data_IF_729243066401
#
_entry.id   IF_729243066401
#
_cell.length_a   1.000
_cell.length_b   1.000
_cell.length_c   1.000
_cell.angle_alpha   90.00
_cell.angle_beta   90.00
_cell.angle_gamma   90.00
#
_symmetry.space_group_name_H-M   'P 1'
#
loop_
_entity.id
_entity.type
_entity.pdbx_description
1 polymer ?
2 polymer ?
3 polymer ?
4 water ?
#
# COMPACT_ATOMS: atom_id res chain seq x y z
N UNK A 1 11.68 -3.45 -16.46
CA UNK A 1 12.80 -4.18 -15.79
C UNK A 1 13.38 -3.45 -14.57
N UNK A 2 12.74 -2.36 -14.16
CA UNK A 2 13.18 -1.61 -12.97
C UNK A 2 12.55 -2.20 -11.72
N UNK A 3 13.31 -2.19 -10.62
CA UNK A 3 12.87 -2.83 -9.38
C UNK A 3 13.27 -2.03 -8.16
N UNK A 4 12.54 -2.20 -7.07
CA UNK A 4 12.83 -1.50 -5.86
C UNK A 4 12.56 -2.38 -4.65
N UNK A 5 13.27 -2.11 -3.54
CA UNK A 5 12.95 -2.71 -2.24
C UNK A 5 12.57 -1.59 -1.28
N UNK A 6 11.55 -1.82 -0.45
CA UNK A 6 11.16 -0.85 0.57
C UNK A 6 10.75 -1.52 1.85
N UNK A 7 11.12 -0.90 2.96
CA UNK A 7 10.57 -1.27 4.24
C UNK A 7 9.72 -0.12 4.70
N UNK A 8 8.57 -0.47 5.31
CA UNK A 8 7.60 0.47 5.79
C UNK A 8 7.42 0.20 7.28
N UNK A 9 7.75 1.19 8.10
CA UNK A 9 7.58 1.08 9.55
C UNK A 9 6.48 1.97 10.03
N UNK A 10 5.67 1.45 10.94
CA UNK A 10 4.61 2.24 11.59
C UNK A 10 4.73 2.06 13.10
N UNK A 11 4.97 3.16 13.82
CA UNK A 11 5.00 3.14 15.30
C UNK A 11 3.86 3.99 15.85
N UNK A 12 3.00 3.40 16.66
CA UNK A 12 1.78 4.11 17.07
C UNK A 12 1.61 4.05 18.57
N UNK A 13 1.60 5.21 19.22
CA UNK A 13 1.30 5.26 20.65
C UNK A 13 -0.20 5.14 20.92
N UNK A 14 -0.54 4.75 22.15
CA UNK A 14 -1.93 4.48 22.50
C UNK A 14 -2.07 4.62 24.02
N UNK A 15 -2.00 5.87 24.52
CA UNK A 15 -2.00 6.09 25.97
C UNK A 15 -3.17 5.40 26.65
N UNK A 16 -2.85 4.63 27.70
CA UNK A 16 -3.89 3.93 28.45
C UNK A 16 -4.18 2.54 27.91
N UNK A 17 -3.50 2.17 26.82
CA UNK A 17 -3.74 0.90 26.18
C UNK A 17 -2.42 0.19 25.93
N UNK A 18 -1.46 0.36 26.83
CA UNK A 18 -0.19 -0.32 26.69
C UNK A 18 0.85 0.49 25.90
N UNK A 19 2.00 -0.13 25.65
CA UNK A 19 3.13 0.54 24.99
C UNK A 19 2.87 0.64 23.48
N UNK A 20 3.59 1.54 22.78
CA UNK A 20 3.33 1.77 21.35
C UNK A 20 3.59 0.53 20.50
N UNK A 21 2.71 0.29 19.53
CA UNK A 21 2.83 -0.85 18.64
C UNK A 21 3.80 -0.46 17.53
N UNK A 22 4.72 -1.36 17.22
CA UNK A 22 5.59 -1.20 16.07
C UNK A 22 5.28 -2.34 15.07
N UNK A 23 5.05 -1.98 13.81
CA UNK A 23 4.89 -2.97 12.74
C UNK A 23 5.84 -2.62 11.60
N UNK A 24 6.49 -3.64 11.05
CA UNK A 24 7.34 -3.41 9.88
C UNK A 24 6.91 -4.36 8.80
N UNK A 25 6.85 -3.89 7.56
CA UNK A 25 6.60 -4.75 6.44
C UNK A 25 7.65 -4.46 5.37
N UNK A 26 8.01 -5.49 4.61
CA UNK A 26 9.00 -5.33 3.53
C UNK A 26 8.38 -5.73 2.21
N UNK A 27 8.73 -4.97 1.17
CA UNK A 27 8.26 -5.17 -0.18
C UNK A 27 9.41 -5.20 -1.14
N UNK A 28 9.27 -6.03 -2.19
CA UNK A 28 10.01 -5.85 -3.44
C UNK A 28 8.92 -5.48 -4.44
N UNK A 29 9.04 -4.30 -5.05
CA UNK A 29 8.01 -3.76 -5.98
C UNK A 29 6.66 -3.85 -5.27
N UNK A 30 5.65 -4.45 -5.89
CA UNK A 30 4.33 -4.56 -5.25
C UNK A 30 4.05 -5.87 -4.52
N UNK A 31 5.11 -6.60 -4.16
CA UNK A 31 4.99 -7.90 -3.50
C UNK A 31 5.54 -7.80 -2.08
N UNK A 32 4.67 -7.92 -1.08
CA UNK A 32 5.12 -7.95 0.30
C UNK A 32 5.84 -9.27 0.57
N UNK A 33 6.93 -9.24 1.32
CA UNK A 33 7.64 -10.50 1.57
C UNK A 33 7.92 -10.83 3.05
N UNK A 34 7.86 -9.85 3.96
CA UNK A 34 8.07 -10.08 5.41
C UNK A 34 7.18 -9.16 6.25
N UNK A 35 6.90 -9.57 7.49
CA UNK A 35 6.25 -8.72 8.47
C UNK A 35 6.85 -9.00 9.83
N UNK A 36 6.72 -7.99 10.69
CA UNK A 36 7.01 -8.10 12.11
C UNK A 36 6.00 -7.21 12.82
N UNK A 37 5.37 -7.73 13.88
CA UNK A 37 4.36 -6.98 14.61
C UNK A 37 4.59 -7.19 16.09
N UNK A 38 4.90 -6.11 16.80
CA UNK A 38 5.22 -6.18 18.24
C UNK A 38 3.99 -6.63 19.05
N UNK A 39 2.80 -6.51 18.45
CA UNK A 39 1.56 -6.97 19.09
C UNK A 39 1.24 -8.45 18.91
N UNK A 40 2.00 -9.16 18.06
CA UNK A 40 1.76 -10.58 17.85
C UNK A 40 2.00 -11.38 19.12
N UNK A 41 1.30 -12.50 19.26
CA UNK A 41 1.41 -13.31 20.47
C UNK A 41 2.87 -13.65 20.78
N UNK A 42 3.65 -13.94 19.74
CA UNK A 42 5.07 -14.22 19.92
C UNK A 42 5.88 -13.51 18.82
N UNK A 43 6.21 -12.22 19.02
CA UNK A 43 6.75 -11.36 17.96
C UNK A 43 8.00 -11.92 17.31
N UNK A 44 7.89 -12.16 16.00
CA UNK A 44 9.00 -12.63 15.18
C UNK A 44 8.79 -12.17 13.76
N UNK A 45 9.89 -12.09 13.02
CA UNK A 45 9.78 -11.81 11.59
C UNK A 45 9.19 -13.02 10.88
N UNK A 46 8.14 -12.81 10.09
CA UNK A 46 7.45 -13.91 9.44
C UNK A 46 7.46 -13.74 7.92
N UNK A 47 7.61 -14.86 7.18
CA UNK A 47 7.61 -14.79 5.71
C UNK A 47 6.21 -14.50 5.15
N UNK A 48 6.13 -13.72 4.06
CA UNK A 48 4.83 -13.41 3.44
C UNK A 48 4.82 -13.62 1.91
N UNK A 49 5.91 -14.19 1.40
CA UNK A 49 6.00 -14.62 0.01
C UNK A 49 6.82 -15.93 -0.02
N UNK A 50 6.44 -16.87 -0.92
CA UNK A 50 7.06 -18.21 -0.93
C UNK A 50 8.58 -18.19 -1.14
N UNK A 51 9.08 -17.27 -1.98
CA UNK A 51 10.50 -17.23 -2.31
C UNK A 51 11.43 -16.73 -1.18
N UNK A 52 10.89 -16.17 -0.09
CA UNK A 52 11.71 -15.78 1.05
C UNK A 52 11.86 -16.95 2.02
N UNK A 53 10.99 -17.94 1.91
CA UNK A 53 10.99 -19.03 2.89
C UNK A 53 12.30 -19.84 2.93
N UNK A 54 13.03 -19.87 1.82
CA UNK A 54 14.31 -20.59 1.72
C UNK A 54 15.42 -20.00 2.60
N UNK A 55 15.28 -18.73 3.01
CA UNK A 55 16.27 -18.14 3.93
C UNK A 55 16.30 -18.92 5.23
N UNK A 56 17.49 -19.11 5.79
CA UNK A 56 17.69 -19.98 6.94
C UNK A 56 17.49 -19.31 8.28
N UNK A 57 17.55 -20.10 9.37
CA UNK A 57 17.28 -19.52 10.69
C UNK A 57 18.07 -18.23 11.01
N UNK A 58 19.32 -18.11 10.54
CA UNK A 58 20.13 -16.92 10.89
C UNK A 58 19.57 -15.63 10.27
N UNK A 59 18.95 -15.75 9.09
CA UNK A 59 18.24 -14.64 8.48
C UNK A 59 17.05 -14.22 9.36
N UNK A 60 16.20 -15.17 9.73
CA UNK A 60 15.02 -14.85 10.55
C UNK A 60 15.40 -14.26 11.91
N UNK A 61 16.45 -14.79 12.54
CA UNK A 61 16.90 -14.25 13.82
C UNK A 61 17.53 -12.85 13.70
N UNK A 62 18.26 -12.60 12.61
CA UNK A 62 18.84 -11.29 12.37
C UNK A 62 17.72 -10.23 12.17
N UNK A 63 16.73 -10.59 11.38
CA UNK A 63 15.60 -9.69 11.16
C UNK A 63 14.88 -9.38 12.47
N UNK A 64 14.64 -10.43 13.25
CA UNK A 64 13.89 -10.31 14.47
C UNK A 64 14.68 -9.45 15.51
N UNK A 65 15.99 -9.69 15.62
CA UNK A 65 16.85 -8.88 16.49
C UNK A 65 16.77 -7.38 16.13
N UNK A 66 16.78 -7.07 14.84
CA UNK A 66 16.68 -5.68 14.33
C UNK A 66 15.31 -5.08 14.65
N UNK A 67 14.24 -5.80 14.33
CA UNK A 67 12.90 -5.26 14.55
C UNK A 67 12.56 -5.11 16.04
N UNK A 68 13.08 -6.01 16.88
CA UNK A 68 12.86 -5.89 18.33
C UNK A 68 13.54 -4.64 18.85
N UNK A 69 14.77 -4.38 18.37
CA UNK A 69 15.50 -3.19 18.77
C UNK A 69 14.78 -1.94 18.30
N UNK A 70 14.27 -1.98 17.06
CA UNK A 70 13.45 -0.86 16.53
C UNK A 70 12.18 -0.59 17.34
N UNK A 71 11.52 -1.66 17.81
CA UNK A 71 10.36 -1.52 18.71
C UNK A 71 10.67 -0.60 19.92
N UNK A 72 11.78 -0.85 20.60
CA UNK A 72 12.22 -0.04 21.74
C UNK A 72 12.64 1.40 21.36
N UNK A 73 13.41 1.53 20.28
CA UNK A 73 13.86 2.83 19.78
C UNK A 73 12.70 3.75 19.35
N UNK A 74 11.75 3.21 18.61
CA UNK A 74 10.60 4.01 18.20
C UNK A 74 9.71 4.45 19.37
N UNK A 75 9.70 3.66 20.45
CA UNK A 75 8.95 4.05 21.63
C UNK A 75 9.63 5.29 22.26
N UNK A 76 10.96 5.30 22.29
CA UNK A 76 11.70 6.48 22.75
C UNK A 76 11.50 7.67 21.83
N UNK A 77 11.55 7.42 20.53
CA UNK A 77 11.31 8.45 19.53
C UNK A 77 9.91 9.06 19.67
N UNK A 78 8.88 8.23 19.87
CA UNK A 78 7.55 8.77 20.09
C UNK A 78 7.53 9.69 21.33
N UNK A 79 8.19 9.32 22.41
CA UNK A 79 8.21 10.18 23.61
C UNK A 79 8.93 11.47 23.32
N UNK A 80 10.00 11.39 22.51
CA UNK A 80 10.79 12.56 22.20
C UNK A 80 9.99 13.56 21.34
N UNK A 81 9.29 13.06 20.33
CA UNK A 81 8.55 13.94 19.42
C UNK A 81 7.34 14.56 20.10
N UNK A 82 6.69 13.80 20.99
CA UNK A 82 5.66 14.37 21.86
C UNK A 82 6.20 15.65 22.49
N UNK A 83 7.35 15.53 23.16
CA UNK A 83 8.01 16.66 23.82
C UNK A 83 8.36 17.78 22.84
N UNK A 84 8.82 17.44 21.62
CA UNK A 84 9.23 18.50 20.68
C UNK A 84 8.05 19.36 20.21
N UNK A 85 6.85 18.80 20.26
CA UNK A 85 5.67 19.55 19.86
C UNK A 85 4.84 20.03 21.04
N UNK A 86 5.41 19.94 22.24
CA UNK A 86 4.70 20.29 23.49
C UNK A 86 3.31 19.63 23.60
N UNK A 87 3.21 18.40 23.15
CA UNK A 87 1.93 17.71 23.14
C UNK A 87 1.63 17.03 24.48
N UNK A 88 0.34 16.93 24.79
CA UNK A 88 -0.12 16.29 26.01
C UNK A 88 0.20 14.77 25.99
N UNK A 89 0.22 14.15 27.16
CA UNK A 89 0.39 12.69 27.25
C UNK A 89 -0.89 11.94 26.89
N UNK A 90 -1.98 12.65 26.62
CA UNK A 90 -3.27 12.00 26.34
C UNK A 90 -3.51 11.50 24.92
N UNK A 91 -2.84 12.08 23.94
CA UNK A 91 -3.11 11.77 22.54
C UNK A 91 -2.34 10.61 21.96
N UNK A 92 -2.93 9.99 20.94
CA UNK A 92 -2.26 8.96 20.13
C UNK A 92 -1.47 9.65 19.01
N UNK A 93 -0.25 9.18 18.78
CA UNK A 93 0.56 9.72 17.67
C UNK A 93 1.22 8.62 16.90
N UNK A 94 1.60 8.95 15.66
CA UNK A 94 2.19 7.97 14.78
C UNK A 94 3.50 8.45 14.16
N UNK A 95 4.55 7.63 14.20
CA UNK A 95 5.75 7.88 13.40
C UNK A 95 5.72 6.84 12.29
N UNK A 96 5.95 7.27 11.06
CA UNK A 96 6.11 6.35 9.94
C UNK A 96 7.45 6.55 9.27
N UNK A 97 8.00 5.45 8.74
CA UNK A 97 9.26 5.54 8.02
C UNK A 97 9.18 4.67 6.78
N UNK A 98 9.66 5.17 5.65
CA UNK A 98 9.75 4.30 4.45
C UNK A 98 11.14 4.53 3.86
N UNK A 99 11.90 3.45 3.66
CA UNK A 99 13.27 3.57 3.11
C UNK A 99 13.55 2.41 2.19
N UNK A 100 14.56 2.57 1.35
CA UNK A 100 14.95 1.51 0.42
C UNK A 100 15.68 1.98 -0.81
N UNK A 101 15.84 1.06 -1.76
CA UNK A 101 16.71 1.32 -2.89
C UNK A 101 15.93 1.02 -4.17
N UNK A 102 16.23 1.80 -5.21
CA UNK A 102 15.69 1.62 -6.55
C UNK A 102 16.80 1.17 -7.46
N UNK A 103 16.57 0.08 -8.21
CA UNK A 103 17.48 -0.39 -9.25
C UNK A 103 16.94 -0.01 -10.65
N UNK A 104 17.83 0.39 -11.56
CA UNK A 104 17.46 0.49 -12.99
C UNK A 104 17.33 -0.87 -13.65
N UNK A 105 16.94 -0.91 -14.95
CA UNK A 105 16.77 -2.19 -15.69
C UNK A 105 18.06 -3.03 -15.83
N UNK A 106 19.22 -2.36 -15.71
CA UNK A 106 20.52 -3.04 -15.69
C UNK A 106 20.95 -3.55 -14.29
N UNK A 107 20.08 -3.42 -13.31
CA UNK A 107 20.39 -3.82 -11.93
C UNK A 107 21.28 -2.89 -11.12
N UNK A 108 21.65 -1.73 -11.68
CA UNK A 108 22.46 -0.74 -10.97
C UNK A 108 21.60 0.14 -10.04
N UNK A 109 22.20 0.60 -8.94
CA UNK A 109 21.52 1.53 -8.02
C UNK A 109 21.15 2.84 -8.71
N UNK A 110 19.85 3.14 -8.78
CA UNK A 110 19.36 4.37 -9.37
C UNK A 110 19.37 5.47 -8.31
N UNK A 111 18.79 5.16 -7.16
CA UNK A 111 18.76 6.09 -6.03
C UNK A 111 18.31 5.39 -4.76
N UNK A 112 18.62 6.01 -3.62
CA UNK A 112 18.19 5.52 -2.33
C UNK A 112 17.15 6.46 -1.70
N UNK A 113 16.43 5.95 -0.71
CA UNK A 113 15.36 6.70 -0.06
C UNK A 113 15.40 6.44 1.44
N UNK A 114 15.15 7.47 2.26
CA UNK A 114 14.83 7.26 3.68
C UNK A 114 14.03 8.46 4.20
N UNK A 115 12.73 8.25 4.41
CA UNK A 115 11.82 9.35 4.76
C UNK A 115 11.06 8.97 6.01
N UNK A 116 10.85 9.97 6.86
CA UNK A 116 10.00 9.79 8.04
C UNK A 116 8.92 10.87 8.12
N UNK A 117 7.83 10.50 8.79
CA UNK A 117 6.65 11.32 8.97
C UNK A 117 6.16 11.22 10.41
N UNK A 118 5.54 12.29 10.90
CA UNK A 118 4.90 12.30 12.23
C UNK A 118 3.45 12.73 12.05
N UNK A 119 2.53 11.96 12.63
CA UNK A 119 1.10 12.18 12.40
C UNK A 119 0.71 12.45 10.92
N UNK A 120 1.36 11.76 9.98
CA UNK A 120 0.99 11.84 8.56
C UNK A 120 1.61 12.99 7.79
N UNK A 121 2.45 13.77 8.48
CA UNK A 121 3.15 14.93 7.88
C UNK A 121 4.62 14.64 7.70
N UNK A 122 5.18 15.03 6.55
CA UNK A 122 6.63 14.98 6.34
C UNK A 122 7.35 15.52 7.58
N UNK A 123 8.31 14.76 8.08
CA UNK A 123 9.07 15.19 9.25
C UNK A 123 10.55 15.36 8.91
N UNK A 124 11.19 14.28 8.43
CA UNK A 124 12.60 14.36 8.03
C UNK A 124 12.89 13.36 6.90
N UNK A 125 13.65 13.79 5.89
CA UNK A 125 14.00 12.91 4.76
C UNK A 125 15.48 13.01 4.41
N UNK A 126 16.10 11.87 4.13
CA UNK A 126 17.44 11.84 3.57
C UNK A 126 17.39 12.38 2.13
N UNK A 127 18.23 13.36 1.83
CA UNK A 127 18.31 13.92 0.46
C UNK A 127 18.88 12.88 -0.50
N UNK A 128 18.64 13.09 -1.79
CA UNK A 128 19.11 12.15 -2.82
C UNK A 128 20.63 11.94 -2.83
N UNK A 129 21.38 12.92 -2.33
CA UNK A 129 22.84 12.77 -2.19
C UNK A 129 23.27 11.73 -1.14
N UNK A 130 22.31 11.23 -0.35
CA UNK A 130 22.54 10.25 0.74
C UNK A 130 23.56 10.75 1.78
N UNK A 131 23.60 12.07 1.97
CA UNK A 131 24.62 12.72 2.81
C UNK A 131 24.07 13.81 3.71
N UNK A 132 22.92 14.38 3.34
CA UNK A 132 22.36 15.54 4.03
C UNK A 132 20.84 15.34 4.23
N UNK A 133 20.25 16.13 5.12
CA UNK A 133 18.85 15.93 5.53
C UNK A 133 17.97 17.12 5.19
N UNK A 134 16.69 16.85 4.97
CA UNK A 134 15.69 17.91 4.89
C UNK A 134 14.73 17.75 6.06
N UNK A 135 14.72 18.75 6.95
CA UNK A 135 13.81 18.76 8.11
C UNK A 135 12.63 19.71 7.87
N UNK A 136 11.43 19.26 8.20
CA UNK A 136 10.20 20.01 7.90
C UNK A 136 9.99 21.24 8.78
N UNK A 137 10.46 21.18 10.03
CA UNK A 137 10.18 22.23 11.01
C UNK A 137 11.24 22.24 12.11
N UNK A 138 11.07 23.09 13.12
CA UNK A 138 12.08 23.21 14.17
C UNK A 138 12.19 21.98 15.08
N UNK A 139 11.10 21.21 15.16
CA UNK A 139 11.13 19.91 15.84
C UNK A 139 12.02 18.93 15.10
N UNK A 140 11.83 18.81 13.79
CA UNK A 140 12.67 17.88 13.03
C UNK A 140 14.14 18.32 12.96
N UNK A 141 14.41 19.62 13.18
CA UNK A 141 15.79 20.11 13.21
C UNK A 141 16.55 19.50 14.38
N UNK A 142 15.83 19.21 15.47
CA UNK A 142 16.45 18.57 16.63
C UNK A 142 16.91 17.13 16.32
N UNK A 143 16.01 16.37 15.71
CA UNK A 143 16.33 15.06 15.17
C UNK A 143 17.51 15.12 14.22
N UNK A 144 17.48 16.10 13.30
CA UNK A 144 18.56 16.25 12.33
C UNK A 144 19.90 16.39 13.04
N UNK A 145 19.92 17.19 14.12
CA UNK A 145 21.19 17.42 14.82
C UNK A 145 21.67 16.15 15.51
N UNK A 146 20.75 15.41 16.12
CA UNK A 146 21.06 14.09 16.69
C UNK A 146 21.61 13.14 15.64
N UNK A 147 20.96 13.11 14.47
CA UNK A 147 21.35 12.19 13.41
C UNK A 147 22.67 12.55 12.77
N UNK A 148 22.98 13.84 12.74
CA UNK A 148 24.28 14.26 12.28
C UNK A 148 25.40 13.83 13.23
N UNK A 149 25.15 13.84 14.54
CA UNK A 149 26.16 13.45 15.54
C UNK A 149 26.46 11.93 15.57
N UNK A 150 25.46 11.11 15.31
CA UNK A 150 25.66 9.66 15.28
C UNK A 150 26.02 9.14 13.87
N UNK A 151 26.36 10.05 12.96
CA UNK A 151 26.76 9.73 11.58
C UNK A 151 25.74 8.86 10.84
N UNK A 152 24.46 9.13 11.06
CA UNK A 152 23.39 8.29 10.48
C UNK A 152 23.40 8.27 8.96
N UNK A 153 23.55 9.43 8.33
CA UNK A 153 23.50 9.49 6.86
C UNK A 153 24.57 8.58 6.25
N UNK A 154 25.77 8.62 6.84
CA UNK A 154 26.89 7.83 6.38
C UNK A 154 26.58 6.32 6.47
N UNK A 155 25.93 5.94 7.57
CA UNK A 155 25.50 4.55 7.78
C UNK A 155 24.45 4.15 6.75
N UNK A 156 23.49 5.03 6.50
CA UNK A 156 22.40 4.74 5.56
C UNK A 156 22.93 4.66 4.13
N UNK A 157 23.80 5.59 3.78
CA UNK A 157 24.43 5.52 2.45
C UNK A 157 25.13 4.16 2.26
N UNK A 158 25.93 3.70 3.24
CA UNK A 158 26.60 2.40 3.15
C UNK A 158 25.63 1.23 2.94
N UNK A 159 24.53 1.24 3.68
CA UNK A 159 23.45 0.25 3.53
C UNK A 159 22.76 0.35 2.16
N UNK A 160 22.38 1.55 1.77
CA UNK A 160 21.59 1.78 0.56
C UNK A 160 22.36 1.42 -0.71
N UNK A 161 23.67 1.71 -0.72
CA UNK A 161 24.54 1.36 -1.84
C UNK A 161 25.08 -0.08 -1.75
N UNK A 162 25.01 -0.67 -0.57
CA UNK A 162 25.60 -1.99 -0.31
C UNK A 162 24.57 -3.10 -0.11
N UNK A 163 24.28 -3.44 1.15
CA UNK A 163 23.34 -4.51 1.50
C UNK A 163 21.98 -4.42 0.84
N UNK A 164 21.45 -3.20 0.76
CA UNK A 164 20.12 -2.99 0.19
C UNK A 164 20.05 -3.54 -1.22
N UNK A 165 20.99 -3.12 -2.06
CA UNK A 165 21.03 -3.50 -3.45
C UNK A 165 21.39 -4.99 -3.58
N UNK A 166 22.34 -5.44 -2.77
CA UNK A 166 22.76 -6.85 -2.81
C UNK A 166 21.61 -7.79 -2.47
N UNK A 167 20.88 -7.47 -1.41
CA UNK A 167 19.72 -8.30 -1.02
C UNK A 167 18.58 -8.20 -2.01
N UNK A 168 18.32 -7.00 -2.54
CA UNK A 168 17.27 -6.84 -3.55
C UNK A 168 17.55 -7.73 -4.75
N UNK A 169 18.80 -7.72 -5.22
CA UNK A 169 19.21 -8.59 -6.33
C UNK A 169 19.05 -10.08 -5.99
N UNK A 170 19.35 -10.45 -4.76
CA UNK A 170 19.18 -11.85 -4.31
C UNK A 170 17.69 -12.26 -4.38
N UNK A 171 16.84 -11.41 -3.81
CA UNK A 171 15.39 -11.62 -3.87
C UNK A 171 14.86 -11.70 -5.29
N UNK A 172 15.30 -10.78 -6.15
CA UNK A 172 14.89 -10.81 -7.58
C UNK A 172 15.24 -12.14 -8.26
N UNK A 173 16.42 -12.68 -7.95
CA UNK A 173 16.83 -13.98 -8.50
C UNK A 173 16.00 -15.11 -7.90
N UNK A 174 15.90 -15.15 -6.56
CA UNK A 174 15.15 -16.22 -5.90
C UNK A 174 13.66 -16.25 -6.25
N UNK A 175 13.10 -15.08 -6.47
CA UNK A 175 11.70 -14.91 -6.84
C UNK A 175 11.48 -14.61 -8.31
N UNK A 176 12.45 -14.95 -9.17
CA UNK A 176 12.39 -14.48 -10.58
C UNK A 176 11.13 -14.86 -11.34
N UNK A 177 10.54 -16.01 -11.03
CA UNK A 177 9.36 -16.50 -11.76
C UNK A 177 8.14 -15.60 -11.57
N UNK A 178 8.10 -14.88 -10.45
CA UNK A 178 7.01 -13.95 -10.16
C UNK A 178 7.46 -12.49 -10.21
N UNK A 179 8.54 -12.17 -9.49
CA UNK A 179 8.98 -10.79 -9.36
C UNK A 179 9.43 -10.19 -10.70
N UNK A 180 9.97 -11.03 -11.58
CA UNK A 180 10.46 -10.58 -12.88
C UNK A 180 9.49 -10.97 -14.00
N UNK A 181 8.24 -11.25 -13.64
CA UNK A 181 7.20 -11.60 -14.62
C UNK A 181 6.14 -10.52 -14.56
N UNK A 182 5.91 -9.85 -15.69
CA UNK A 182 4.84 -8.86 -15.80
C UNK A 182 3.60 -9.52 -16.40
N UNK A 183 2.49 -9.45 -15.70
CA UNK A 183 1.24 -10.06 -16.20
C UNK A 183 0.40 -8.94 -16.78
N UNK A 184 0.06 -9.03 -18.09
CA UNK A 184 -0.69 -7.94 -18.67
C UNK A 184 -2.14 -7.88 -18.21
N UNK A 185 -2.77 -6.70 -18.34
CA UNK A 185 -4.19 -6.60 -17.99
C UNK A 185 -5.07 -7.36 -18.97
N UNK A 186 -6.12 -8.00 -18.45
CA UNK A 186 -7.22 -8.53 -19.26
C UNK A 186 -8.22 -7.39 -19.34
N UNK A 187 -8.60 -7.01 -20.55
CA UNK A 187 -9.38 -5.78 -20.73
C UNK A 187 -10.74 -5.99 -21.40
N UNK A 188 -11.73 -5.19 -21.00
CA UNK A 188 -13.02 -5.12 -21.72
C UNK A 188 -13.75 -3.80 -21.46
N UNK A 189 -14.74 -3.49 -22.30
CA UNK A 189 -15.52 -2.27 -22.17
C UNK A 189 -16.98 -2.67 -21.94
N UNK A 190 -17.60 -2.06 -20.93
CA UNK A 190 -19.01 -2.28 -20.65
C UNK A 190 -19.81 -1.02 -20.95
N UNK A 191 -21.09 -1.21 -21.22
CA UNK A 191 -21.99 -0.15 -21.60
C UNK A 191 -23.24 -0.31 -20.74
N UNK A 192 -23.64 0.77 -20.08
CA UNK A 192 -24.87 0.78 -19.28
C UNK A 192 -25.61 2.10 -19.47
N UNK A 193 -26.81 2.06 -20.06
CA UNK A 193 -27.61 3.28 -20.17
C UNK A 193 -27.81 3.92 -18.80
N UNK A 194 -27.68 5.25 -18.73
CA UNK A 194 -28.04 5.96 -17.50
C UNK A 194 -29.43 6.58 -17.64
N UNK A 195 -29.81 6.84 -18.89
CA UNK A 195 -31.05 7.53 -19.23
C UNK A 195 -31.29 7.37 -20.74
N UNK A 196 -32.33 8.00 -21.26
CA UNK A 196 -32.62 7.96 -22.69
C UNK A 196 -31.49 8.51 -23.55
N UNK A 197 -30.75 9.49 -23.02
CA UNK A 197 -29.80 10.28 -23.83
C UNK A 197 -28.33 9.96 -23.53
N UNK A 198 -28.09 9.28 -22.43
CA UNK A 198 -26.71 9.02 -22.01
C UNK A 198 -26.47 7.58 -21.57
N UNK A 199 -25.20 7.16 -21.69
CA UNK A 199 -24.76 5.84 -21.26
C UNK A 199 -23.33 5.90 -20.72
N UNK A 200 -23.04 5.05 -19.75
CA UNK A 200 -21.68 4.91 -19.20
C UNK A 200 -20.91 3.88 -20.00
N UNK A 201 -19.71 4.26 -20.44
CA UNK A 201 -18.76 3.30 -20.97
C UNK A 201 -17.74 3.09 -19.87
N UNK A 202 -17.51 1.84 -19.47
CA UNK A 202 -16.51 1.57 -18.43
C UNK A 202 -15.43 0.66 -18.96
N UNK A 203 -14.19 1.12 -18.86
CA UNK A 203 -13.09 0.38 -19.41
C UNK A 203 -12.41 -0.36 -18.27
N UNK A 204 -12.40 -1.70 -18.32
CA UNK A 204 -11.81 -2.54 -17.26
C UNK A 204 -10.41 -3.09 -17.55
N UNK A 205 -9.57 -3.11 -16.52
CA UNK A 205 -8.27 -3.82 -16.57
C UNK A 205 -8.16 -4.71 -15.34
N UNK A 206 -7.99 -6.02 -15.56
CA UNK A 206 -7.96 -7.03 -14.51
C UNK A 206 -6.77 -7.95 -14.60
N UNK A 207 -6.30 -8.43 -13.46
CA UNK A 207 -5.33 -9.53 -13.43
C UNK A 207 -3.92 -9.10 -13.79
N UNK A 208 -3.59 -7.81 -13.62
CA UNK A 208 -2.28 -7.28 -13.99
C UNK A 208 -1.29 -7.17 -12.83
N UNK A 209 0.00 -7.26 -13.17
CA UNK A 209 1.11 -7.08 -12.23
C UNK A 209 2.32 -6.59 -13.01
N UNK A 210 3.00 -5.54 -12.53
CA UNK A 210 2.80 -4.82 -11.28
C UNK A 210 1.62 -3.86 -11.38
N UNK A 211 1.37 -3.12 -10.29
CA UNK A 211 0.21 -2.23 -10.17
C UNK A 211 0.24 -1.03 -11.13
N UNK A 212 1.43 -0.61 -11.53
CA UNK A 212 1.56 0.56 -12.42
C UNK A 212 0.81 0.31 -13.74
N UNK A 213 -0.07 1.25 -14.10
CA UNK A 213 -0.90 1.12 -15.30
C UNK A 213 -1.45 2.49 -15.64
N UNK A 214 -1.72 2.70 -16.94
CA UNK A 214 -2.40 3.92 -17.38
C UNK A 214 -3.63 3.51 -18.17
N UNK A 215 -4.77 4.05 -17.74
CA UNK A 215 -6.07 3.85 -18.36
C UNK A 215 -6.66 5.21 -18.61
N UNK A 216 -6.96 5.51 -19.88
CA UNK A 216 -7.54 6.79 -20.22
C UNK A 216 -8.66 6.56 -21.23
N UNK A 217 -9.62 7.50 -21.27
CA UNK A 217 -10.57 7.60 -22.36
C UNK A 217 -10.31 8.82 -23.26
N UNK A 218 -10.42 8.60 -24.57
CA UNK A 218 -10.32 9.69 -25.54
C UNK A 218 -11.64 9.84 -26.27
N UNK A 219 -12.00 11.08 -26.61
CA UNK A 219 -13.14 11.36 -27.50
C UNK A 219 -12.61 12.03 -28.77
N UNK A 220 -12.88 11.41 -29.93
CA UNK A 220 -12.31 11.87 -31.20
C UNK A 220 -10.79 12.01 -31.11
N UNK A 221 -10.16 11.17 -30.29
CA UNK A 221 -8.72 11.18 -30.14
C UNK A 221 -8.12 12.23 -29.21
N UNK A 222 -8.96 12.99 -28.51
CA UNK A 222 -8.42 13.85 -27.43
C UNK A 222 -8.78 13.34 -26.03
N UNK A 223 -7.84 13.49 -25.10
CA UNK A 223 -8.01 12.99 -23.73
C UNK A 223 -9.21 13.61 -23.02
N UNK A 224 -9.95 12.77 -22.29
CA UNK A 224 -11.13 13.21 -21.54
C UNK A 224 -10.85 13.24 -20.04
N UNK A 225 -9.77 13.90 -19.65
CA UNK A 225 -9.28 13.84 -18.26
C UNK A 225 -10.34 14.27 -17.24
N UNK A 226 -10.94 15.45 -17.44
CA UNK A 226 -11.91 15.98 -16.49
C UNK A 226 -13.20 15.18 -16.40
N UNK A 227 -13.59 14.54 -17.50
CA UNK A 227 -14.87 13.80 -17.57
C UNK A 227 -14.75 12.30 -17.28
N UNK A 228 -13.53 11.85 -17.00
CA UNK A 228 -13.30 10.43 -16.72
C UNK A 228 -13.33 10.12 -15.23
N UNK A 229 -14.18 9.16 -14.83
CA UNK A 229 -14.22 8.67 -13.46
C UNK A 229 -13.21 7.52 -13.34
N UNK A 230 -12.24 7.68 -12.47
CA UNK A 230 -11.08 6.79 -12.46
C UNK A 230 -10.83 6.23 -11.07
N UNK A 231 -11.15 4.96 -10.84
CA UNK A 231 -10.96 4.42 -9.48
C UNK A 231 -9.49 4.14 -9.14
N UNK A 232 -9.18 4.20 -7.86
CA UNK A 232 -7.84 3.83 -7.39
C UNK A 232 -7.54 2.39 -7.81
N UNK A 233 -6.31 2.15 -8.27
CA UNK A 233 -5.88 0.77 -8.53
C UNK A 233 -5.98 -0.06 -7.25
N UNK A 234 -6.55 -1.26 -7.36
CA UNK A 234 -6.92 -2.07 -6.19
C UNK A 234 -6.42 -3.52 -6.25
N UNK A 235 -6.02 -4.10 -5.08
CA UNK A 235 -5.47 -5.44 -5.16
C UNK A 235 -6.60 -6.50 -5.27
N UNK A 236 -6.37 -7.50 -6.11
CA UNK A 236 -7.32 -8.60 -6.23
C UNK A 236 -7.23 -9.62 -5.11
N UNK A 237 -6.06 -9.69 -4.46
CA UNK A 237 -5.81 -10.65 -3.36
C UNK A 237 -5.03 -11.88 -3.78
N UNK A 238 -4.70 -11.99 -5.08
CA UNK A 238 -3.93 -13.11 -5.64
C UNK A 238 -2.61 -12.62 -6.28
N UNK A 239 -2.14 -11.47 -5.80
CA UNK A 239 -0.94 -10.74 -6.27
C UNK A 239 -1.25 -9.71 -7.35
N UNK A 240 -2.35 -9.89 -8.08
CA UNK A 240 -2.72 -9.00 -9.21
C UNK A 240 -3.52 -7.78 -8.78
N UNK A 241 -3.67 -6.83 -9.70
CA UNK A 241 -4.38 -5.59 -9.45
C UNK A 241 -5.51 -5.38 -10.44
N UNK A 242 -6.39 -4.46 -10.08
CA UNK A 242 -7.54 -4.15 -10.91
C UNK A 242 -7.71 -2.64 -11.01
N UNK A 243 -8.23 -2.17 -12.14
CA UNK A 243 -8.61 -0.77 -12.27
C UNK A 243 -9.72 -0.61 -13.32
N UNK A 244 -10.52 0.44 -13.18
CA UNK A 244 -11.42 0.85 -14.29
C UNK A 244 -11.46 2.36 -14.50
N UNK A 245 -11.88 2.77 -15.71
CA UNK A 245 -12.12 4.20 -16.02
C UNK A 245 -13.49 4.31 -16.70
N UNK A 246 -14.30 5.28 -16.28
CA UNK A 246 -15.66 5.45 -16.84
C UNK A 246 -15.92 6.85 -17.39
N UNK A 247 -16.70 6.90 -18.46
CA UNK A 247 -17.12 8.16 -19.05
C UNK A 247 -18.61 8.03 -19.41
N UNK A 248 -19.36 9.12 -19.20
CA UNK A 248 -20.77 9.19 -19.61
C UNK A 248 -20.82 9.91 -20.95
N UNK A 249 -21.41 9.24 -21.93
CA UNK A 249 -21.36 9.70 -23.31
C UNK A 249 -22.77 9.93 -23.81
N UNK A 250 -22.92 10.82 -24.81
CA UNK A 250 -24.23 10.89 -25.46
C UNK A 250 -24.57 9.63 -26.24
N UNK A 251 -25.81 9.18 -26.12
CA UNK A 251 -26.35 8.11 -26.93
C UNK A 251 -26.58 8.70 -28.33
N UNK A 252 -26.06 8.14 -29.42
CA UNK A 252 -25.16 7.00 -29.49
C UNK A 252 -23.92 7.51 -30.22
N UNK A 253 -23.10 8.25 -29.48
CA UNK A 253 -21.80 8.70 -29.93
C UNK A 253 -20.73 7.75 -29.42
N UNK A 254 -21.14 6.56 -28.98
CA UNK A 254 -20.23 5.59 -28.35
C UNK A 254 -18.96 5.34 -29.16
N UNK A 255 -19.10 5.27 -30.48
CA UNK A 255 -17.95 4.95 -31.33
C UNK A 255 -16.90 6.06 -31.43
N UNK A 256 -17.22 7.24 -30.92
CA UNK A 256 -16.27 8.36 -30.91
C UNK A 256 -15.30 8.25 -29.72
N UNK A 257 -15.53 7.26 -28.85
CA UNK A 257 -14.73 7.08 -27.64
C UNK A 257 -13.83 5.85 -27.70
N UNK A 258 -12.58 6.00 -27.28
CA UNK A 258 -11.62 4.90 -27.26
C UNK A 258 -10.94 4.84 -25.91
N UNK A 259 -10.82 3.62 -25.38
CA UNK A 259 -10.08 3.38 -24.12
C UNK A 259 -8.64 2.97 -24.44
N UNK A 260 -7.67 3.63 -23.79
CA UNK A 260 -6.27 3.35 -24.03
C UNK A 260 -5.59 2.75 -22.79
N UNK A 261 -4.80 1.72 -23.02
CA UNK A 261 -4.21 0.94 -21.91
C UNK A 261 -2.72 0.79 -22.12
N UNK A 262 -1.94 1.24 -21.13
CA UNK A 262 -0.49 1.07 -21.13
C UNK A 262 -0.12 0.26 -19.89
N UNK A 263 0.71 -0.78 -20.08
CA UNK A 263 1.18 -1.65 -18.98
C UNK A 263 2.44 -2.36 -19.41
N UNK A 264 3.35 -2.57 -18.46
CA UNK A 264 4.63 -3.23 -18.72
C UNK A 264 4.46 -4.62 -19.37
N UNK A 265 3.40 -5.32 -19.01
CA UNK A 265 3.11 -6.65 -19.53
C UNK A 265 2.65 -6.66 -20.98
N UNK A 266 2.29 -5.50 -21.51
CA UNK A 266 1.79 -5.38 -22.88
C UNK A 266 2.90 -5.04 -23.88
N UNK A 267 3.05 -5.90 -24.92
CA UNK A 267 4.02 -5.66 -25.98
C UNK A 267 3.58 -4.55 -26.94
N UNK A 268 2.28 -4.24 -26.91
CA UNK A 268 1.69 -3.12 -27.64
C UNK A 268 0.66 -2.47 -26.73
N UNK A 269 0.72 -1.12 -26.57
CA UNK A 269 -0.40 -0.43 -25.90
C UNK A 269 -1.73 -0.76 -26.59
N UNK A 270 -2.81 -0.80 -25.83
CA UNK A 270 -4.09 -1.23 -26.36
C UNK A 270 -5.02 -0.05 -26.62
N UNK A 271 -5.78 -0.13 -27.71
CA UNK A 271 -6.89 0.76 -27.97
C UNK A 271 -8.13 -0.14 -28.02
N UNK A 272 -9.11 0.17 -27.19
CA UNK A 272 -10.35 -0.61 -27.16
C UNK A 272 -11.55 0.31 -27.31
N UNK A 273 -12.61 -0.24 -27.84
CA UNK A 273 -13.86 0.49 -27.93
C UNK A 273 -14.99 -0.43 -27.44
N UNK A 274 -16.17 0.13 -27.22
CA UNK A 274 -17.32 -0.69 -26.91
C UNK A 274 -17.69 -1.53 -28.13
N UNK A 275 -17.87 -2.83 -27.90
CA UNK A 275 -18.28 -3.77 -28.94
C UNK A 275 -19.70 -4.25 -28.66
N UNK A 276 -20.71 -3.63 -29.31
CA UNK A 276 -22.12 -3.96 -29.03
C UNK A 276 -22.43 -5.41 -29.37
N UNK B 1 -5.38 18.51 14.71
CA UNK B 1 -4.63 17.39 14.09
C UNK B 1 -5.28 16.97 12.77
N UNK B 2 -4.45 16.75 11.76
CA UNK B 2 -4.93 16.47 10.41
C UNK B 2 -5.25 14.99 10.20
N UNK B 3 -6.49 14.72 9.81
CA UNK B 3 -6.97 13.35 9.65
C UNK B 3 -7.52 13.14 8.24
N UNK B 4 -7.43 11.90 7.75
CA UNK B 4 -7.91 11.58 6.40
C UNK B 4 -8.92 10.45 6.41
N UNK B 5 -10.05 10.69 5.76
CA UNK B 5 -11.13 9.70 5.72
C UNK B 5 -10.88 8.59 4.69
N UNK B 6 -11.30 7.33 5.00
CA UNK B 6 -10.97 6.26 4.07
C UNK B 6 -11.77 6.32 2.77
N UNK B 7 -11.10 5.97 1.67
CA UNK B 7 -11.73 5.60 0.43
C UNK B 7 -12.10 4.14 0.58
N UNK B 8 -13.22 3.71 0.00
CA UNK B 8 -13.68 2.33 0.19
C UNK B 8 -14.09 1.76 -1.17
N UNK B 9 -13.57 0.58 -1.52
CA UNK B 9 -14.08 -0.15 -2.69
C UNK B 9 -14.45 -1.58 -2.31
N UNK B 10 -15.60 -2.04 -2.79
CA UNK B 10 -16.07 -3.41 -2.53
C UNK B 10 -16.22 -4.12 -3.88
N UNK B 11 -15.62 -5.29 -4.01
CA UNK B 11 -15.51 -5.91 -5.34
C UNK B 11 -15.07 -7.37 -5.17
N UNK B 12 -15.13 -8.14 -6.25
CA UNK B 12 -14.70 -9.53 -6.20
C UNK B 12 -13.30 -9.73 -6.81
N UNK B 13 -12.59 -10.75 -6.32
CA UNK B 13 -11.29 -11.14 -6.87
C UNK B 13 -11.36 -11.55 -8.35
N UNK B 14 -12.35 -12.37 -8.67
CA UNK B 14 -12.58 -12.84 -10.04
C UNK B 14 -13.90 -12.29 -10.55
N UNK B 15 -14.09 -12.21 -11.89
CA UNK B 15 -15.42 -11.77 -12.37
C UNK B 15 -16.53 -12.58 -11.70
N UNK B 16 -17.58 -11.91 -11.24
CA UNK B 16 -18.66 -12.58 -10.53
C UNK B 16 -19.50 -13.50 -11.43
N UNK B 17 -19.71 -14.74 -10.95
CA UNK B 17 -20.54 -15.74 -11.61
C UNK B 17 -21.40 -16.48 -10.57
N UNK B 18 -22.71 -16.39 -10.72
CA UNK B 18 -23.62 -16.96 -9.72
C UNK B 18 -23.41 -18.44 -9.52
N UNK B 19 -23.36 -18.86 -8.26
CA UNK B 19 -23.12 -20.25 -7.92
C UNK B 19 -21.67 -20.68 -8.01
N UNK B 20 -20.77 -19.77 -8.39
CA UNK B 20 -19.34 -20.05 -8.40
C UNK B 20 -18.56 -19.33 -7.27
N UNK B 21 -17.89 -20.13 -6.44
CA UNK B 21 -17.08 -19.65 -5.34
C UNK B 21 -16.02 -18.62 -5.78
N UNK B 22 -15.79 -17.60 -4.95
CA UNK B 22 -15.01 -16.45 -5.34
C UNK B 22 -14.46 -15.83 -4.03
N UNK B 23 -13.87 -14.65 -4.12
CA UNK B 23 -13.49 -13.91 -2.92
C UNK B 23 -14.12 -12.52 -2.96
N UNK B 24 -14.68 -12.08 -1.82
CA UNK B 24 -15.24 -10.75 -1.67
C UNK B 24 -14.20 -9.88 -0.96
N UNK B 25 -13.82 -8.80 -1.61
CA UNK B 25 -12.83 -7.86 -1.11
C UNK B 25 -13.45 -6.53 -0.68
N UNK B 26 -12.89 -5.96 0.37
CA UNK B 26 -13.12 -4.57 0.75
C UNK B 26 -11.77 -3.92 0.94
N UNK B 27 -11.46 -2.96 0.07
CA UNK B 27 -10.19 -2.27 0.05
C UNK B 27 -10.41 -0.87 0.62
N UNK B 28 -9.78 -0.60 1.75
CA UNK B 28 -9.80 0.74 2.35
C UNK B 28 -8.44 1.35 2.25
N UNK B 29 -8.42 2.62 1.84
CA UNK B 29 -7.15 3.31 1.58
C UNK B 29 -7.27 4.83 1.78
N UNK B 30 -6.10 5.49 1.74
CA UNK B 30 -6.02 6.93 1.89
C UNK B 30 -6.43 7.47 3.24
N UNK B 31 -6.45 6.63 4.27
CA UNK B 31 -6.91 7.11 5.58
C UNK B 31 -5.75 7.36 6.52
N UNK B 32 -6.03 8.16 7.55
CA UNK B 32 -5.06 8.51 8.57
C UNK B 32 -5.86 9.09 9.74
N UNK B 33 -5.65 8.59 10.96
CA UNK B 33 -4.66 7.62 11.43
C UNK B 33 -5.07 6.18 11.03
N UNK B 34 -4.32 5.19 11.51
CA UNK B 34 -4.39 3.82 10.98
C UNK B 34 -5.50 2.99 11.61
N UNK B 35 -5.94 3.32 12.82
CA UNK B 35 -7.04 2.56 13.43
C UNK B 35 -8.28 2.60 12.54
N UNK B 36 -8.85 1.43 12.28
CA UNK B 36 -10.01 1.35 11.39
C UNK B 36 -10.77 0.06 11.69
N UNK B 37 -12.08 0.07 11.52
CA UNK B 37 -12.88 -1.15 11.66
C UNK B 37 -13.62 -1.43 10.38
N UNK B 38 -13.48 -2.65 9.89
CA UNK B 38 -14.04 -3.06 8.62
C UNK B 38 -14.73 -4.39 8.83
N UNK B 39 -16.01 -4.45 8.44
CA UNK B 39 -16.74 -5.70 8.42
C UNK B 39 -17.29 -5.98 7.02
N UNK B 40 -17.31 -7.26 6.62
CA UNK B 40 -18.00 -7.68 5.42
C UNK B 40 -19.39 -8.19 5.82
N UNK B 41 -20.42 -7.77 5.09
CA UNK B 41 -21.80 -8.14 5.41
C UNK B 41 -22.43 -9.00 4.32
N UNK B 42 -23.21 -9.98 4.75
CA UNK B 42 -24.07 -10.80 3.88
C UNK B 42 -25.49 -10.58 4.36
N UNK B 43 -26.36 -10.11 3.46
CA UNK B 43 -27.73 -9.71 3.82
C UNK B 43 -27.82 -8.96 5.14
N UNK B 44 -26.85 -8.06 5.36
CA UNK B 44 -26.83 -7.19 6.54
C UNK B 44 -26.14 -7.76 7.78
N UNK B 45 -25.84 -9.06 7.78
CA UNK B 45 -25.18 -9.72 8.93
C UNK B 45 -23.66 -9.82 8.78
N UNK B 46 -22.93 -9.55 9.86
CA UNK B 46 -21.48 -9.60 9.85
C UNK B 46 -20.97 -11.00 9.54
N UNK B 47 -20.13 -11.12 8.50
CA UNK B 47 -19.46 -12.38 8.17
C UNK B 47 -18.33 -12.65 9.16
N UNK B 48 -18.25 -13.88 9.66
CA UNK B 48 -17.33 -14.24 10.74
C UNK B 48 -15.86 -14.38 10.39
N UNK B 49 -15.52 -15.03 9.29
CA UNK B 49 -14.11 -15.50 9.17
C UNK B 49 -13.08 -14.56 8.49
N UNK B 50 -13.39 -13.26 8.39
CA UNK B 50 -12.72 -12.32 7.47
C UNK B 50 -11.23 -12.16 7.81
N UNK B 51 -10.39 -12.20 6.77
CA UNK B 51 -8.95 -11.99 6.93
C UNK B 51 -8.58 -10.61 6.38
N UNK B 52 -7.40 -10.13 6.74
CA UNK B 52 -6.95 -8.85 6.19
C UNK B 52 -5.44 -8.80 6.03
N UNK B 53 -4.97 -7.84 5.23
CA UNK B 53 -3.54 -7.69 4.94
C UNK B 53 -2.80 -7.02 6.12
N UNK B 54 -1.47 -7.07 6.07
CA UNK B 54 -0.67 -6.35 7.06
C UNK B 54 -0.69 -4.85 6.80
N UNK B 55 -0.71 -4.05 7.87
CA UNK B 55 -0.76 -2.58 7.74
C UNK B 55 0.42 -2.04 6.94
N UNK B 56 0.13 -1.29 5.87
CA UNK B 56 1.17 -0.61 5.09
C UNK B 56 0.65 0.74 4.67
N UNK B 57 1.46 1.51 3.97
CA UNK B 57 1.02 2.85 3.57
C UNK B 57 1.63 3.29 2.25
N UNK B 58 1.00 4.29 1.66
CA UNK B 58 1.34 4.83 0.34
C UNK B 58 2.38 5.94 0.46
N UNK B 59 2.84 6.46 -0.68
CA UNK B 59 3.88 7.51 -0.67
C UNK B 59 3.44 8.79 0.03
N UNK B 60 2.13 9.03 0.09
CA UNK B 60 1.60 10.18 0.81
C UNK B 60 1.36 9.91 2.30
N UNK B 61 1.85 8.74 2.79
CA UNK B 61 1.73 8.32 4.19
C UNK B 61 0.37 7.74 4.57
N UNK B 62 -0.62 7.85 3.67
CA UNK B 62 -1.93 7.28 3.95
C UNK B 62 -1.88 5.74 3.99
N UNK B 63 -2.61 5.16 4.93
CA UNK B 63 -2.69 3.72 5.11
C UNK B 63 -3.65 3.06 4.13
N UNK B 64 -3.42 1.77 3.90
CA UNK B 64 -4.35 0.91 3.16
C UNK B 64 -4.37 -0.51 3.70
N UNK B 65 -5.53 -1.17 3.58
CA UNK B 65 -5.71 -2.55 4.02
C UNK B 65 -6.71 -3.22 3.09
N UNK B 66 -6.51 -4.51 2.86
CA UNK B 66 -7.47 -5.30 2.12
C UNK B 66 -8.10 -6.29 3.10
N UNK B 67 -9.44 -6.28 3.20
CA UNK B 67 -10.19 -7.31 3.94
C UNK B 67 -10.84 -8.24 2.93
N UNK B 68 -10.84 -9.54 3.24
CA UNK B 68 -11.32 -10.52 2.25
C UNK B 68 -11.85 -11.77 2.91
N UNK B 69 -12.80 -12.40 2.22
CA UNK B 69 -13.38 -13.66 2.63
C UNK B 69 -13.91 -14.42 1.41
N UNK B 70 -13.82 -15.74 1.46
CA UNK B 70 -14.44 -16.59 0.44
C UNK B 70 -15.97 -16.38 0.45
N UNK B 71 -16.57 -16.35 -0.74
CA UNK B 71 -18.03 -16.25 -0.86
C UNK B 71 -18.48 -16.82 -2.20
N UNK B 72 -19.73 -17.23 -2.25
CA UNK B 72 -20.34 -17.71 -3.49
C UNK B 72 -21.51 -16.78 -3.80
N UNK B 73 -21.31 -15.86 -4.77
CA UNK B 73 -22.37 -14.94 -5.17
C UNK B 73 -23.60 -15.65 -5.69
N UNK B 74 -24.78 -15.10 -5.41
CA UNK B 74 -26.03 -15.58 -5.98
C UNK B 74 -26.82 -14.38 -6.53
N UNK B 75 -27.92 -14.65 -7.23
CA UNK B 75 -28.76 -13.59 -7.78
C UNK B 75 -29.29 -12.67 -6.67
N UNK B 76 -29.73 -13.26 -5.57
CA UNK B 76 -30.45 -12.53 -4.53
C UNK B 76 -29.68 -12.15 -3.26
N UNK B 77 -28.57 -12.81 -2.97
CA UNK B 77 -27.76 -12.43 -1.80
C UNK B 77 -27.11 -11.07 -2.00
N UNK B 78 -27.24 -10.21 -0.98
CA UNK B 78 -26.66 -8.87 -1.00
C UNK B 78 -25.44 -8.83 -0.12
N UNK B 79 -24.34 -8.31 -0.67
CA UNK B 79 -23.11 -8.13 0.10
C UNK B 79 -22.72 -6.67 0.21
N UNK B 80 -21.91 -6.36 1.22
CA UNK B 80 -21.56 -4.97 1.55
C UNK B 80 -20.33 -4.96 2.45
N UNK B 81 -19.73 -3.77 2.58
CA UNK B 81 -18.64 -3.53 3.50
C UNK B 81 -19.09 -2.43 4.46
N UNK B 82 -18.78 -2.56 5.74
CA UNK B 82 -19.16 -1.54 6.71
C UNK B 82 -17.87 -1.04 7.34
N UNK B 83 -17.66 0.27 7.31
CA UNK B 83 -16.39 0.87 7.70
C UNK B 83 -16.61 1.98 8.71
N UNK B 84 -15.88 1.93 9.82
CA UNK B 84 -15.81 3.05 10.77
C UNK B 84 -14.36 3.52 10.97
N UNK B 85 -14.21 4.81 11.22
CA UNK B 85 -12.89 5.44 11.36
C UNK B 85 -13.16 6.69 12.21
N UNK B 86 -12.12 7.26 12.80
CA UNK B 86 -12.33 8.47 13.63
C UNK B 86 -12.98 9.61 12.79
N UNK B 87 -12.65 9.67 11.51
CA UNK B 87 -13.19 10.71 10.62
C UNK B 87 -14.68 10.61 10.31
N UNK B 88 -15.29 9.46 10.63
CA UNK B 88 -16.70 9.20 10.28
C UNK B 88 -17.60 9.34 11.51
N UNK B 89 -18.65 10.15 11.37
CA UNK B 89 -19.70 10.27 12.40
C UNK B 89 -20.36 8.94 12.74
N UNK B 90 -20.65 8.15 11.71
CA UNK B 90 -21.29 6.85 11.85
C UNK B 90 -20.69 5.90 10.80
N UNK B 91 -20.82 4.58 11.01
CA UNK B 91 -20.29 3.62 10.04
C UNK B 91 -20.83 3.84 8.63
N UNK B 92 -19.95 3.79 7.64
CA UNK B 92 -20.35 3.93 6.23
C UNK B 92 -20.50 2.55 5.60
N UNK B 93 -21.66 2.31 4.99
CA UNK B 93 -21.90 1.05 4.31
C UNK B 93 -21.82 1.26 2.80
N UNK B 94 -20.96 0.49 2.15
CA UNK B 94 -20.88 0.46 0.70
C UNK B 94 -21.30 -0.91 0.21
N UNK B 95 -22.29 -0.92 -0.68
CA UNK B 95 -22.85 -2.16 -1.20
C UNK B 95 -21.97 -2.72 -2.31
N UNK B 96 -21.93 -4.04 -2.43
CA UNK B 96 -21.22 -4.70 -3.52
C UNK B 96 -22.04 -4.66 -4.80
N UNK B 97 -21.41 -4.12 -5.84
CA UNK B 97 -22.03 -4.02 -7.15
C UNK B 97 -21.05 -4.65 -8.14
N UNK B 98 -21.51 -5.63 -8.92
CA UNK B 98 -20.59 -6.44 -9.74
C UNK B 98 -20.00 -5.70 -10.93
N UNK B 99 -20.65 -4.60 -11.30
CA UNK B 99 -20.23 -3.75 -12.43
C UNK B 99 -19.34 -2.62 -11.96
N UNK B 100 -18.79 -2.75 -10.74
CA UNK B 100 -18.01 -1.68 -10.09
C UNK B 100 -16.80 -2.22 -9.36
N UNK C 1 16.74 -7.37 3.11
CA UNK C 1 17.26 -7.23 4.51
C UNK C 1 17.17 -5.79 5.02
N UNK C 2 16.70 -5.58 6.27
CA UNK C 2 16.49 -4.20 6.75
C UNK C 2 17.78 -3.55 7.24
N UNK C 3 17.76 -2.22 7.36
CA UNK C 3 18.86 -1.45 7.95
C UNK C 3 19.01 -1.82 9.42
N UNK C 4 20.25 -1.91 9.88
CA UNK C 4 20.50 -2.62 11.13
C UNK C 4 20.73 -1.69 12.30
N UNK C 5 20.91 -0.41 12.01
CA UNK C 5 21.16 0.54 13.07
C UNK C 5 19.88 1.28 13.45
N UNK C 6 19.67 1.32 14.74
CA UNK C 6 18.57 2.03 15.34
C UNK C 6 19.14 3.42 15.59
N UNK C 7 18.34 4.46 15.43
CA UNK C 7 18.72 5.70 16.09
C UNK C 7 17.55 6.58 16.47
N UNK C 8 17.47 6.84 17.77
CA UNK C 8 16.44 7.65 18.39
C UNK C 8 16.37 9.04 17.76
N UNK C 9 15.14 9.49 17.55
CA UNK C 9 14.86 10.75 16.92
C UNK C 9 14.91 11.87 17.95
#
# INVERSE_FOLDING_TARGET
GSHSMRYFYTAMSRPGRGEPRFIAVGYVDDTQFVRFDSDAASPRTEPRAPWIEQEGPEYWDRNTQIFKTNTQTYRESLRNLRGYYNQSEAGSHIIQRMYGCDLGPDGRLLRGHDQSAYDGKDYIALNEDLSSWTAADTAAQITQRKWEAARVAEQLRAYLEGLCVEWLRRYLENGKETLQRADPPKTHVTHHPVSDHEATLRCWALGFYPAEITLTWQRDGEDQTQDTELVETRPAGDRTFQKWAAVVVPSGEEQRYTCHVQHEGLPKPLTLRWEP
MIQRTPKIQVYSRHPAENGKSNFLNCYVSGFHPSDIEVDLLKNGERIEKVEHSDLSFSKDWSFYLLYYTEFTPTEKDEYACRVNHVTLSQPKIVKWDRDM
LPFDRTTIM
#
